data_IF_817242055900
#
_entry.id   IF_817242055900
#
_cell.length_a   1.000
_cell.length_b   1.000
_cell.length_c   1.000
_cell.angle_alpha   90.00
_cell.angle_beta   90.00
_cell.angle_gamma   90.00
#
_symmetry.space_group_name_H-M   'P 1'
#
loop_
_entity.id
_entity.type
_entity.pdbx_description
1 polymer ?
#
# COMPACT_ATOMS: atom_id res chain seq x y z
N UNK A 1 11.64 -21.81 49.31
CA UNK A 1 11.84 -21.30 47.82
C UNK A 1 11.11 -21.43 46.96
N UNK A 2 10.10 -20.55 46.16
CA UNK A 2 9.43 -20.41 45.14
C UNK A 2 10.24 -19.39 44.60
N UNK A 3 11.11 -20.13 43.04
CA UNK A 3 11.67 -20.05 41.97
C UNK A 3 10.29 -19.56 41.53
N UNK A 4 9.90 -18.01 40.66
CA UNK A 4 9.24 -18.16 39.76
C UNK A 4 10.27 -17.92 38.43
N UNK A 5 8.94 -18.64 38.04
CA UNK A 5 10.05 -19.02 35.99
C UNK A 5 9.02 -17.92 35.52
N UNK A 6 10.12 -17.40 35.15
CA UNK A 6 9.98 -16.14 34.17
C UNK A 6 9.89 -16.68 32.61
N UNK A 7 8.07 -16.71 32.18
CA UNK A 7 7.99 -16.83 31.05
C UNK A 7 8.83 -15.63 30.02
N UNK A 8 9.86 -16.07 29.02
CA UNK A 8 10.61 -15.33 28.28
C UNK A 8 9.61 -15.01 26.96
N UNK A 9 8.81 -14.61 26.50
CA UNK A 9 8.42 -14.29 25.00
C UNK A 9 9.49 -14.36 24.28
N UNK A 10 9.44 -15.26 23.42
CA UNK A 10 10.67 -15.79 22.13
C UNK A 10 10.95 -14.11 21.74
N UNK A 11 11.78 -13.84 21.49
CA UNK A 11 12.56 -12.92 20.35
C UNK A 11 11.90 -12.49 19.10
N UNK A 12 11.77 -11.50 18.86
CA UNK A 12 11.09 -11.60 17.20
C UNK A 12 12.25 -11.46 15.92
N UNK A 13 12.26 -12.63 15.40
CA UNK A 13 13.15 -12.98 14.29
C UNK A 13 12.81 -12.51 13.25
N UNK A 14 13.78 -11.17 12.92
CA UNK A 14 12.65 -10.13 11.85
C UNK A 14 13.03 -11.19 10.41
N UNK A 15 14.37 -12.01 9.90
CA UNK A 15 14.47 -12.56 8.89
C UNK A 15 13.27 -13.57 8.54
N UNK A 16 12.85 -14.35 9.77
CA UNK A 16 11.81 -15.38 10.02
C UNK A 16 10.49 -14.82 9.90
N UNK A 17 9.82 -13.55 10.30
CA UNK A 17 8.62 -12.84 9.94
C UNK A 17 8.46 -12.30 8.73
N UNK A 18 10.28 -11.86 7.97
CA UNK A 18 10.34 -11.55 6.50
C UNK A 18 9.83 -12.92 5.78
N UNK A 19 10.44 -13.36 6.05
CA UNK A 19 10.39 -15.11 5.17
C UNK A 19 8.90 -15.61 5.13
N UNK A 20 8.13 -15.67 6.42
CA UNK A 20 7.27 -16.03 6.48
C UNK A 20 5.58 -14.55 5.86
N UNK A 21 6.10 -14.00 5.76
CA UNK A 21 5.47 -12.40 5.05
C UNK A 21 5.15 -12.49 3.80
N UNK A 22 6.24 -13.00 3.10
CA UNK A 22 6.94 -12.95 1.95
C UNK A 22 6.72 -15.00 1.18
N UNK A 23 6.53 -15.41 1.94
CA UNK A 23 6.17 -17.05 1.72
C UNK A 23 5.12 -17.24 0.49
N UNK A 24 4.24 -16.34 0.79
CA UNK A 24 3.35 -16.59 -0.31
C UNK A 24 3.62 -16.11 -1.89
N UNK A 25 5.10 -14.95 -2.04
CA UNK A 25 5.45 -14.69 -2.96
C UNK A 25 6.52 -15.52 -3.37
N UNK A 26 7.21 -15.95 -2.42
CA UNK A 26 8.55 -17.16 -2.36
C UNK A 26 7.93 -18.31 -2.92
N UNK A 27 6.53 -18.98 -2.54
CA UNK A 27 6.63 -20.06 -2.93
C UNK A 27 6.09 -20.03 -4.47
N UNK A 28 4.88 -19.09 -4.94
CA UNK A 28 4.71 -19.01 -6.20
C UNK A 28 6.16 -18.85 -7.22
N UNK A 29 7.05 -18.23 -7.10
CA UNK A 29 8.13 -17.79 -7.28
C UNK A 29 9.48 -19.23 -7.69
N UNK A 30 9.37 -19.55 -6.65
CA UNK A 30 10.01 -20.93 -6.61
C UNK A 30 9.77 -22.36 -7.65
N UNK A 31 8.39 -22.57 -7.58
CA UNK A 31 7.48 -23.35 -8.37
C UNK A 31 7.52 -23.13 -10.06
N UNK A 32 7.64 -21.40 -10.21
CA UNK A 32 7.80 -20.97 -11.72
C UNK A 32 9.22 -21.70 -11.85
N UNK A 33 10.07 -21.46 -11.15
CA UNK A 33 11.45 -21.78 -11.43
C UNK A 33 11.65 -23.39 -11.96
N UNK A 34 10.99 -24.30 -11.11
CA UNK A 34 10.76 -25.27 -11.29
C UNK A 34 10.23 -26.02 -12.73
N UNK A 35 9.13 -25.41 -13.07
CA UNK A 35 8.04 -25.35 -14.20
C UNK A 35 9.31 -24.65 -15.76
N UNK A 36 10.37 -24.19 -15.10
CA UNK A 36 10.83 -23.61 -16.24
C UNK A 36 12.75 -23.70 -16.03
N UNK A 37 13.02 -24.67 -15.36
CA UNK A 37 14.30 -24.85 -15.65
C UNK A 37 15.45 -24.30 -15.20
N UNK A 38 16.01 -24.59 -13.71
CA UNK A 38 17.46 -25.25 -12.94
C UNK A 38 18.20 -24.22 -12.31
N UNK A 39 18.99 -24.79 -11.72
CA UNK A 39 20.11 -24.37 -10.23
C UNK A 39 20.42 -23.06 -9.89
N UNK A 40 20.45 -22.66 -8.86
CA UNK A 40 21.87 -22.96 -7.95
C UNK A 40 21.57 -23.17 -6.43
N UNK A 41 22.36 -23.65 -5.67
CA UNK A 41 22.44 -24.56 -3.84
C UNK A 41 22.87 -23.04 -3.15
N UNK A 42 22.07 -23.97 -1.56
CA UNK A 42 22.54 -23.44 -0.68
C UNK A 42 23.12 -22.92 0.32
N UNK A 43 22.93 -22.53 1.56
CA UNK A 43 24.09 -22.59 3.12
C UNK A 43 22.62 -21.73 4.04
N UNK A 44 22.80 -21.76 4.82
CA UNK A 44 23.18 -22.62 6.43
C UNK A 44 22.81 -22.15 7.74
N UNK A 45 22.67 -23.37 8.56
CA UNK A 45 22.47 -22.18 10.20
C UNK A 45 23.74 -22.13 10.62
N UNK A 46 23.51 -21.05 11.49
CA UNK A 46 23.88 -20.73 13.01
C UNK A 46 23.20 -19.45 14.08
N UNK A 47 22.89 -19.49 15.41
CA UNK A 47 23.37 -19.10 16.61
C UNK A 47 23.46 -17.74 17.19
N UNK A 48 22.48 -17.86 18.61
CA UNK A 48 22.85 -16.81 19.47
C UNK A 48 22.72 -15.99 19.81
N UNK A 49 21.99 -15.44 21.29
CA UNK A 49 22.10 -14.41 22.26
C UNK A 49 22.37 -12.91 22.00
N UNK A 50 21.41 -11.55 22.47
CA UNK A 50 21.81 -11.35 23.92
C UNK A 50 20.84 -9.83 24.03
N UNK A 51 20.18 -10.14 25.09
CA UNK A 51 19.39 -9.06 25.44
C UNK A 51 19.77 -7.39 24.95
N UNK A 52 19.40 -6.54 24.49
CA UNK A 52 19.14 -5.27 24.18
C UNK A 52 18.20 -4.26 24.33
N UNK A 53 18.00 -3.15 25.20
CA UNK A 53 16.73 -2.47 24.72
C UNK A 53 16.66 -1.90 23.52
N UNK A 54 16.04 -2.60 22.39
CA UNK A 54 16.39 -1.55 20.67
C UNK A 54 14.79 -1.96 20.36
N UNK A 55 14.18 -1.00 19.45
CA UNK A 55 12.68 -0.46 19.52
C UNK A 55 12.57 -1.82 18.08
N UNK A 56 11.30 -2.47 17.72
CA UNK A 56 11.16 -3.40 16.62
C UNK A 56 11.06 -2.90 15.64
N UNK A 57 11.39 -1.66 15.16
CA UNK A 57 11.50 -1.42 13.86
C UNK A 57 13.56 -1.35 13.84
N UNK A 58 14.05 -0.74 14.72
CA UNK A 58 15.78 -0.49 14.34
C UNK A 58 16.21 -2.28 14.73
N UNK A 59 15.76 -3.16 14.89
CA UNK A 59 16.09 -4.29 14.76
C UNK A 59 15.46 -5.32 13.26
N UNK A 60 14.61 -5.09 12.60
CA UNK A 60 14.13 -4.55 11.39
C UNK A 60 14.99 -4.10 9.86
N UNK A 61 15.57 -2.78 10.80
CA UNK A 61 16.72 -1.68 10.11
C UNK A 61 17.73 -2.69 10.04
N UNK A 62 17.92 -3.17 11.37
CA UNK A 62 19.72 -4.03 11.82
C UNK A 62 19.70 -5.45 11.21
N UNK A 63 18.73 -6.28 11.46
CA UNK A 63 19.04 -7.66 10.53
C UNK A 63 18.51 -7.80 8.90
N UNK A 64 17.43 -6.60 8.81
CA UNK A 64 17.49 -6.48 7.20
C UNK A 64 17.58 -5.88 6.22
N UNK A 65 18.75 -4.47 7.13
CA UNK A 65 19.39 -3.45 6.54
C UNK A 65 17.79 -2.47 5.79
N UNK A 66 17.73 -0.94 5.38
CA UNK A 66 16.84 -0.56 4.41
C UNK A 66 15.94 -0.84 3.62
N UNK A 67 16.02 -2.22 3.32
CA UNK A 67 15.30 -2.88 2.44
C UNK A 67 14.51 -4.01 2.80
N UNK A 68 14.82 -3.88 4.32
CA UNK A 68 13.87 -4.66 5.18
C UNK A 68 12.69 -4.19 5.19
N UNK A 69 12.43 -2.45 5.66
CA UNK A 69 11.59 -1.86 5.61
C UNK A 69 10.17 -1.56 4.76
N UNK A 70 11.08 -1.27 3.34
CA UNK A 70 10.66 -1.60 1.94
C UNK A 70 9.81 -2.63 1.73
N UNK A 71 10.21 -3.69 2.36
CA UNK A 71 10.03 -5.05 1.92
C UNK A 71 8.72 -5.47 3.09
N UNK A 72 8.61 -4.59 4.11
CA UNK A 72 7.33 -5.22 5.17
C UNK A 72 6.03 -3.83 4.95
N UNK A 73 6.76 -2.46 4.41
CA UNK A 73 5.77 -1.30 4.38
C UNK A 73 5.47 -0.83 2.83
N UNK A 74 5.78 -0.84 2.06
CA UNK A 74 6.30 -0.42 0.72
C UNK A 74 7.09 1.10 0.77
N UNK A 75 7.56 1.50 2.05
CA UNK A 75 8.10 2.57 2.31
C UNK A 75 9.71 2.30 2.07
N UNK A 76 10.35 3.49 1.03
CA UNK A 76 11.96 3.76 1.84
C UNK A 76 12.08 4.26 3.49
N UNK A 77 13.06 3.98 4.34
CA UNK A 77 13.22 4.40 5.15
C UNK A 77 12.82 6.01 5.37
N UNK A 78 13.49 7.03 4.60
CA UNK A 78 12.91 8.47 3.89
C UNK A 78 11.61 8.82 3.89
N UNK A 79 10.63 7.62 2.82
CA UNK A 79 9.53 8.04 2.96
C UNK A 79 8.65 7.94 4.01
N UNK A 80 8.82 6.55 4.62
CA UNK A 80 8.34 6.27 5.98
C UNK A 80 8.68 7.57 6.94
N UNK A 81 10.08 7.72 7.38
CA UNK A 81 10.25 9.41 8.10
C UNK A 81 9.62 10.73 7.63
N UNK A 82 9.20 10.51 6.55
CA UNK A 82 8.54 11.60 5.83
C UNK A 82 6.77 11.32 6.32
N UNK A 83 6.85 10.44 6.16
CA UNK A 83 4.92 9.97 6.50
C UNK A 83 5.03 10.21 8.36
N UNK A 84 5.87 9.45 8.88
CA UNK A 84 5.71 9.42 10.32
C UNK A 84 5.93 11.03 10.81
N UNK A 85 6.28 12.23 10.53
CA UNK A 85 6.26 13.55 10.66
C UNK A 85 4.88 14.34 10.41
N UNK A 86 3.95 13.35 9.56
CA UNK A 86 2.87 14.21 9.28
C UNK A 86 1.97 13.61 10.44
N UNK A 87 2.38 12.92 10.83
CA UNK A 87 1.41 11.90 11.98
C UNK A 87 2.10 11.96 13.30
N UNK A 88 3.13 11.93 13.92
CA UNK A 88 3.74 11.86 15.38
C UNK A 88 3.42 12.68 15.99
N UNK A 89 2.66 13.84 15.88
CA UNK A 89 1.84 14.81 16.75
C UNK A 89 0.64 13.97 17.65
N UNK A 90 0.11 13.93 16.20
CA UNK A 90 -1.75 13.06 17.12
C UNK A 90 -1.14 11.83 17.31
N UNK A 91 -0.14 10.59 16.79
CA UNK A 91 -0.05 9.51 17.37
C UNK A 91 0.75 9.99 18.93
N UNK A 92 1.32 10.77 19.28
CA UNK A 92 1.97 11.06 20.77
C UNK A 92 0.74 11.46 21.84
N UNK A 93 -0.17 12.34 20.96
CA UNK A 93 -0.98 12.95 21.48
C UNK A 93 -2.45 11.81 21.69
N UNK A 94 -3.00 10.92 21.23
CA UNK A 94 -3.44 9.88 21.33
C UNK A 94 -3.16 9.01 22.54
N UNK A 95 -1.38 8.89 21.84
CA UNK A 95 -0.96 8.12 23.53
C UNK A 95 -1.15 8.81 25.06
N UNK A 96 -1.21 10.15 25.13
CA UNK A 96 -0.85 10.52 25.90
C UNK A 96 -2.55 10.88 26.75
N UNK A 97 -3.46 10.73 25.92
CA UNK A 97 -4.98 10.91 26.34
C UNK A 97 -5.78 9.46 26.87
N UNK A 98 -4.60 8.10 27.24
CA UNK A 98 -5.09 7.31 27.51
C UNK A 98 -5.09 6.86 29.28
N UNK A 99 -6.55 6.88 29.89
CA UNK A 99 -6.36 6.75 31.53
C UNK A 99 -5.74 5.04 31.82
N UNK A 100 -4.79 4.11 30.78
CA UNK A 100 -4.64 2.78 31.05
C UNK A 100 -3.11 2.51 31.36
N UNK A 101 -2.87 1.50 31.45
CA UNK A 101 -1.53 0.79 31.36
C UNK A 101 -1.01 1.16 30.15
N UNK A 102 0.55 2.27 30.09
CA UNK A 102 0.37 2.45 29.10
C UNK A 102 1.14 1.42 27.97
N UNK A 103 0.91 0.91 26.96
CA UNK A 103 1.40 0.26 25.89
C UNK A 103 3.13 0.21 25.82
N UNK A 104 3.92 -0.88 26.21
CA UNK A 104 4.97 -0.77 25.89
C UNK A 104 5.87 -0.42 24.15
N UNK A 105 5.01 -0.55 23.24
CA UNK A 105 4.97 -0.15 22.18
C UNK A 105 5.30 0.95 21.63
N UNK A 106 6.06 2.05 20.99
CA UNK A 106 6.14 3.48 20.46
C UNK A 106 5.31 3.38 19.58
N UNK A 107 4.72 5.09 19.88
CA UNK A 107 3.43 4.79 18.24
C UNK A 107 4.46 5.09 17.19
N UNK A 108 5.55 4.81 16.96
CA UNK A 108 6.23 5.12 15.62
C UNK A 108 6.33 3.57 15.26
N UNK A 109 6.75 2.75 16.07
CA UNK A 109 6.77 0.94 15.88
C UNK A 109 4.56 0.88 15.32
N UNK A 110 3.91 1.17 16.51
CA UNK A 110 2.37 0.96 16.19
C UNK A 110 2.17 1.07 14.78
N UNK A 111 2.73 2.49 14.37
CA UNK A 111 2.47 2.88 12.60
C UNK A 111 3.10 2.06 11.97
N UNK A 112 4.30 1.36 11.93
CA UNK A 112 5.18 0.57 11.12
C UNK A 112 4.64 -1.11 11.51
N UNK A 113 4.00 -1.50 12.38
CA UNK A 113 3.31 -2.66 12.56
C UNK A 113 1.62 -2.58 11.51
N UNK A 114 1.04 -1.33 11.69
CA UNK A 114 0.04 -1.40 10.88
C UNK A 114 0.24 -0.64 9.42
N UNK A 115 1.25 -0.50 8.93
CA UNK A 115 1.58 -0.28 7.67
C UNK A 115 1.87 -1.77 6.42
N UNK A 116 3.01 -2.50 8.13
CA UNK A 116 3.06 -3.72 7.99
C UNK A 116 1.88 -4.94 7.64
N UNK A 117 0.66 -4.64 8.52
CA UNK A 117 -0.77 -5.15 8.38
C UNK A 117 -0.94 -4.97 7.20
N UNK A 118 -1.33 -4.11 6.39
CA UNK A 118 -1.87 -2.98 5.41
C UNK A 118 -1.00 -3.87 4.13
N UNK A 119 -0.24 -4.13 4.14
CA UNK A 119 0.68 -4.74 2.88
C UNK A 119 0.54 -5.97 2.71
N UNK A 120 0.62 -6.85 4.13
CA UNK A 120 0.24 -8.27 3.99
C UNK A 120 -1.05 -8.83 3.79
N UNK A 121 -2.17 -7.99 4.62
CA UNK A 121 -3.33 -8.81 4.43
C UNK A 121 -3.34 -9.70 4.85
N UNK A 122 -2.49 -10.59 5.87
CA UNK A 122 -3.05 -11.73 6.83
C UNK A 122 -3.83 -11.78 7.97
N UNK A 123 -4.15 -12.81 8.52
CA UNK A 123 -5.12 -13.09 9.87
C UNK A 123 -4.51 -12.22 10.98
N UNK A 124 -4.87 -12.36 12.02
CA UNK A 124 -4.89 -11.35 13.09
C UNK A 124 -4.16 -12.10 13.95
N UNK A 125 -4.09 -13.54 13.75
CA UNK A 125 -3.04 -14.71 14.42
C UNK A 125 -2.13 -14.90 13.88
N UNK A 126 -1.59 -14.74 12.76
CA UNK A 126 -0.38 -14.39 11.97
C UNK A 126 0.53 -13.23 12.42
N UNK A 127 0.01 -12.37 12.17
CA UNK A 127 0.70 -10.76 12.11
C UNK A 127 0.83 -10.53 13.73
N UNK A 128 0.27 -11.04 14.45
CA UNK A 128 0.42 -11.00 16.17
C UNK A 128 1.40 -12.12 16.39
N UNK A 129 1.77 -12.93 15.89
CA UNK A 129 2.78 -13.93 16.41
C UNK A 129 3.76 -13.15 15.61
N UNK A 130 3.90 -13.07 14.67
CA UNK A 130 5.29 -11.80 14.29
C UNK A 130 5.75 -11.03 14.81
N UNK A 131 4.79 -10.48 15.69
CA UNK A 131 5.77 -9.21 16.46
C UNK A 131 5.44 -9.22 17.94
N UNK A 132 4.97 -10.12 18.20
CA UNK A 132 5.24 -11.04 19.87
C UNK A 132 3.72 -10.56 20.26
N UNK A 133 2.44 -10.55 20.08
CA UNK A 133 1.17 -10.08 20.82
C UNK A 133 0.42 -11.19 20.38
N UNK A 134 -0.61 -11.08 21.55
CA UNK A 134 -1.87 -12.01 21.64
C UNK A 134 -2.85 -11.09 19.99
N UNK A 135 -3.52 -11.66 19.11
CA UNK A 135 -4.41 -12.00 18.56
C UNK A 135 -5.29 -10.34 18.69
N UNK A 136 -6.20 -10.34 19.89
CA UNK A 136 -6.92 -9.78 20.16
C UNK A 136 -6.38 -7.84 20.71
N UNK A 137 -5.48 -8.14 21.22
CA UNK A 137 -4.15 -7.00 21.26
C UNK A 137 -3.81 -6.26 20.38
N UNK A 138 -3.22 -7.16 19.22
CA UNK A 138 -2.81 -6.69 18.49
C UNK A 138 -4.08 -6.11 16.83
N UNK A 139 -5.30 -6.56 17.11
CA UNK A 139 -6.26 -6.14 16.34
C UNK A 139 -6.71 -5.04 16.66
N UNK A 140 -6.59 -4.56 17.91
CA UNK A 140 -6.91 -3.07 18.81
C UNK A 140 -6.44 -2.27 18.73
N UNK A 141 -4.96 -2.85 18.79
CA UNK A 141 -3.85 -1.68 18.60
C UNK A 141 -3.56 -1.49 16.99
N UNK A 142 -3.80 -2.18 15.99
CA UNK A 142 -3.60 -1.27 14.60
C UNK A 142 -4.49 -0.77 14.79
N UNK A 143 -6.13 -1.11 14.76
CA UNK A 143 -7.51 -0.33 14.83
C UNK A 143 -7.07 0.96 15.05
N UNK A 144 -6.64 1.15 16.76
CA UNK A 144 -6.38 2.44 17.34
C UNK A 144 -5.41 3.37 16.61
N UNK A 145 -4.50 2.36 15.73
CA UNK A 145 -2.92 3.39 15.34
C UNK A 145 -4.37 4.07 13.67
N UNK A 146 -4.77 2.81 13.32
CA UNK A 146 -5.46 3.15 11.89
C UNK A 146 -6.32 4.70 12.17
N UNK A 147 -7.48 4.45 13.04
CA UNK A 147 -8.17 5.96 13.75
C UNK A 147 -7.56 7.25 13.93
N UNK A 148 -6.54 7.07 14.65
CA UNK A 148 -5.85 8.07 14.71
C UNK A 148 -5.07 9.10 13.34
N UNK A 149 -4.53 7.90 12.41
CA UNK A 149 -4.25 8.75 11.23
C UNK A 149 -5.05 9.34 9.91
N UNK A 150 -6.08 8.25 10.15
CA UNK A 150 -6.80 8.08 9.24
C UNK A 150 -7.40 10.15 9.05
N UNK A 151 -7.50 10.62 10.25
CA UNK A 151 -8.10 12.06 9.52
C UNK A 151 -7.34 12.82 9.27
N UNK A 152 -5.56 12.33 9.80
CA UNK A 152 -4.52 13.02 9.52
C UNK A 152 -3.85 13.09 8.44
N UNK A 153 -4.36 12.25 7.35
CA UNK A 153 -3.24 11.94 6.39
C UNK A 153 -4.64 12.08 5.14
N UNK A 154 -5.96 12.19 5.65
CA UNK A 154 -7.48 13.12 4.96
C UNK A 154 -6.90 14.07 5.06
N UNK A 155 -7.90 15.16 3.80
CA UNK A 155 -7.81 16.69 3.48
C UNK A 155 -7.50 17.21 2.62
N UNK A 156 -6.16 16.66 2.22
CA UNK A 156 -5.19 17.27 1.12
C UNK A 156 -5.99 17.63 -0.37
N UNK A 157 -5.58 18.29 -1.06
CA UNK A 157 -6.20 18.56 -1.97
C UNK A 157 -5.03 18.34 -3.54
N UNK A 158 -5.59 17.38 -4.78
CA UNK A 158 -4.27 17.25 -5.61
C UNK A 158 -3.97 18.98 -6.33
N UNK A 159 -3.23 19.58 -5.49
CA UNK A 159 -2.77 21.16 -6.00
C UNK A 159 -2.50 21.46 -7.49
N UNK A 160 -1.80 20.50 -8.10
CA UNK A 160 -1.50 20.52 -9.46
C UNK A 160 -2.73 20.18 -10.24
N UNK A 161 -4.19 19.49 -9.62
CA UNK A 161 -5.03 18.97 -10.93
C UNK A 161 -6.44 19.27 -9.71
N UNK A 162 -6.61 20.55 -9.28
CA UNK A 162 -7.88 21.08 -8.65
C UNK A 162 -9.15 20.47 -9.28
N UNK A 163 -9.11 20.42 -10.83
CA UNK A 163 -10.40 19.67 -11.58
C UNK A 163 -10.36 18.34 -11.33
N UNK A 164 -9.67 17.16 -10.88
CA UNK A 164 -9.44 16.17 -10.98
C UNK A 164 -10.17 15.59 -9.33
N UNK A 165 -11.31 15.14 -9.77
CA UNK A 165 -12.23 13.80 -8.30
C UNK A 165 -11.92 13.15 -7.77
N UNK A 166 -10.62 12.14 -8.53
CA UNK A 166 -10.37 11.24 -7.74
C UNK A 166 -9.32 10.32 -8.48
N UNK A 167 -8.32 10.18 -7.98
CA UNK A 167 -7.00 8.90 -8.39
C UNK A 167 -7.49 7.55 -8.56
N UNK A 168 -7.11 6.66 -10.03
CA UNK A 168 -7.36 5.43 -9.95
C UNK A 168 -6.37 4.55 -10.11
N UNK A 169 -6.28 3.43 -9.78
CA UNK A 169 -5.64 2.18 -9.74
C UNK A 169 -5.90 1.35 -9.51
N UNK A 170 -5.33 -0.08 -10.22
CA UNK A 170 -5.68 -1.51 -10.15
C UNK A 170 -3.85 -1.52 -8.87
N UNK A 171 -5.02 -2.35 -8.11
CA UNK A 171 -4.07 -3.11 -6.34
C UNK A 171 -4.08 -4.52 -7.08
N UNK A 172 -2.92 -5.59 -7.48
CA UNK A 172 -2.83 -7.03 -7.55
C UNK A 172 -2.82 -7.04 -6.52
N UNK A 173 -3.49 -8.39 -5.31
CA UNK A 173 -3.58 -9.09 -4.56
C UNK A 173 -3.25 -10.43 -4.59
N UNK A 174 -2.09 -11.02 -3.94
CA UNK A 174 -1.57 -12.09 -4.09
C UNK A 174 -2.75 -13.52 -3.40
N UNK A 175 -2.87 -14.15 -4.50
CA UNK A 175 -3.71 -15.37 -3.64
C UNK A 175 -2.63 -16.61 -3.86
N UNK A 176 -3.39 -17.42 -2.63
CA UNK A 176 -2.96 -18.95 -3.07
C UNK A 176 -3.25 -19.66 -4.44
N UNK A 177 -1.99 -20.46 -4.98
CA UNK A 177 -2.07 -20.77 -5.87
C UNK A 177 -3.28 -21.85 -6.32
N UNK A 178 -4.49 -21.25 -7.30
CA UNK A 178 -5.24 -21.91 -7.91
C UNK A 178 -5.66 -23.41 -8.10
N UNK A 179 -6.05 -24.56 -7.79
CA UNK A 179 -6.11 -26.27 -7.83
C UNK A 179 -6.84 -25.87 -8.76
N UNK A 180 -6.15 -26.64 -10.14
CA UNK A 180 -6.84 -26.85 -10.88
C UNK A 180 -5.86 -27.09 -12.70
N UNK A 181 -6.70 -27.19 -13.93
CA UNK A 181 -5.46 -27.23 -14.83
C UNK A 181 -4.83 -26.18 -14.94
N UNK A 182 -3.65 -26.28 -16.01
CA UNK A 182 -2.50 -25.34 -15.84
C UNK A 182 -3.17 -23.87 -16.79
N UNK A 183 -4.50 -24.12 -17.44
CA UNK A 183 -5.45 -23.02 -18.74
C UNK A 183 -6.01 -22.54 -17.36
N UNK A 184 -6.34 -22.72 -16.41
CA UNK A 184 -7.69 -22.40 -15.40
C UNK A 184 -6.54 -21.47 -13.82
N UNK A 185 -5.66 -22.24 -14.29
CA UNK A 185 -4.33 -21.41 -13.12
C UNK A 185 -3.66 -19.91 -13.94
N UNK A 186 -3.40 -20.14 -15.06
CA UNK A 186 -2.91 -19.05 -16.01
C UNK A 186 -3.99 -17.56 -15.95
N UNK A 187 -5.25 -18.11 -15.91
CA UNK A 187 -6.27 -16.64 -15.84
C UNK A 187 -5.77 -16.28 -14.61
N UNK A 188 -5.18 -16.35 -13.46
CA UNK A 188 -5.18 -16.03 -12.69
C UNK A 188 -3.81 -15.03 -12.31
N UNK A 189 -3.13 -15.32 -12.97
CA UNK A 189 -1.61 -15.17 -13.32
C UNK A 189 -1.09 -13.75 -13.95
N UNK A 190 -0.54 -13.21 -12.68
CA UNK A 190 -0.18 -11.44 -13.58
C UNK A 190 0.94 -11.34 -13.77
N UNK A 191 1.51 -11.31 -15.30
CA UNK A 191 2.44 -11.46 -15.67
C UNK A 191 3.58 -10.60 -15.31
N UNK A 192 3.28 -9.66 -15.20
CA UNK A 192 3.70 -7.70 -14.50
C UNK A 192 4.13 -8.28 -13.16
N UNK A 193 3.84 -8.76 -12.46
CA UNK A 193 3.80 -9.13 -10.82
C UNK A 193 4.34 -10.22 -10.66
N UNK A 194 4.52 -11.52 -11.55
CA UNK A 194 5.10 -12.37 -11.65
C UNK A 194 4.75 -13.79 -10.13
N UNK A 195 3.24 -13.11 -10.59
CA UNK A 195 2.23 -13.89 -9.34
C UNK A 195 0.92 -14.69 -9.56
N UNK A 196 0.48 -15.25 -8.57
CA UNK A 196 -1.39 -15.55 -8.20
C UNK A 196 -2.07 -14.69 -7.53
N UNK A 197 -3.04 -13.93 -8.53
CA UNK A 197 -4.12 -13.50 -7.19
C UNK A 197 -5.26 -13.12 -8.23
N UNK A 198 -5.66 -11.77 -7.70
CA UNK A 198 -6.72 -10.87 -8.10
C UNK A 198 -6.74 -9.63 -8.19
N UNK A 199 -7.18 -8.27 -8.75
CA UNK A 199 -6.68 -6.89 -9.26
C UNK A 199 -8.37 -6.78 -8.80
N UNK A 200 -8.40 -5.32 -8.18
CA UNK A 200 -9.05 -4.35 -7.66
C UNK A 200 -8.74 -3.02 -8.35
N UNK A 201 -9.59 -2.34 -8.81
CA UNK A 201 -9.32 -1.31 -9.07
C UNK A 201 -9.96 -0.15 -8.00
N UNK A 202 -9.38 0.63 -7.71
CA UNK A 202 -10.08 1.59 -6.81
C UNK A 202 -9.25 2.99 -6.88
N UNK A 203 -10.86 3.74 -6.71
CA UNK A 203 -11.01 5.19 -6.66
C UNK A 203 -10.78 5.87 -5.76
N UNK A 204 -9.68 6.54 -5.09
CA UNK A 204 -9.27 7.66 -3.97
C UNK A 204 -9.36 9.17 -4.69
N UNK A 205 -9.93 9.64 -3.64
CA UNK A 205 -10.49 11.30 -3.84
C UNK A 205 -9.16 11.72 -3.23
N UNK A 206 -8.87 13.29 -3.62
CA UNK A 206 -7.52 14.14 -3.15
C UNK A 206 -7.81 13.91 -2.04
N UNK A 207 -9.06 13.79 -0.59
CA UNK A 207 -8.42 13.83 0.54
C UNK A 207 -8.53 12.07 0.97
N UNK A 208 -7.92 11.50 0.01
CA UNK A 208 -7.03 10.04 1.12
C UNK A 208 -8.27 8.82 0.89
N UNK A 209 -9.80 9.10 0.48
CA UNK A 209 -10.87 8.14 0.74
C UNK A 209 -11.02 7.65 -0.52
N UNK A 210 -11.25 5.96 -0.63
CA UNK A 210 -11.61 5.07 -1.07
C UNK A 210 -13.05 5.95 -1.45
N UNK A 211 -13.87 6.05 -2.73
CA UNK A 211 -14.56 6.52 -3.30
C UNK A 211 -15.32 5.66 -3.76
N UNK A 212 -14.40 4.59 -4.81
CA UNK A 212 -15.30 3.71 -5.42
C UNK A 212 -14.24 2.37 -5.72
N UNK A 213 -14.67 1.14 -6.05
CA UNK A 213 -14.26 0.43 -6.08
C UNK A 213 -14.44 -1.00 -6.99
N UNK A 214 -14.09 -1.84 -7.44
CA UNK A 214 -14.26 -2.68 -8.06
C UNK A 214 -14.92 -4.19 -7.42
N UNK A 215 -15.16 -4.95 -8.13
CA UNK A 215 -15.03 -6.46 -7.69
C UNK A 215 -13.55 -7.04 -8.19
N UNK A 216 -13.50 -8.25 -7.54
CA UNK A 216 -12.30 -8.67 -7.67
C UNK A 216 -12.31 -9.15 -9.41
N UNK A 217 -11.12 -9.09 -10.06
CA UNK A 217 -10.73 -9.30 -11.36
C UNK A 217 -9.76 -10.28 -11.35
N UNK A 218 -9.27 -11.20 -12.52
CA UNK A 218 -8.68 -12.37 -12.23
C UNK A 218 -6.74 -11.52 -12.60
N UNK A 219 -5.60 -12.11 -12.28
CA UNK A 219 -4.43 -11.47 -12.28
C UNK A 219 -3.91 -11.31 -13.86
N UNK A 220 -4.74 -12.20 -14.55
CA UNK A 220 -3.95 -12.11 -15.98
C UNK A 220 -5.01 -10.64 -16.73
N UNK A 221 -5.85 -10.28 -16.28
CA UNK A 221 -6.24 -9.16 -16.49
C UNK A 221 -5.41 -7.82 -16.63
N UNK A 222 -5.68 -7.01 -17.73
CA UNK A 222 -4.78 -6.33 -18.03
C UNK A 222 -5.49 -4.51 -17.05
N UNK A 223 -4.99 -3.68 -16.86
CA UNK A 223 -5.29 -2.80 -16.13
C UNK A 223 -5.97 -1.78 -16.51
N UNK A 224 -6.09 -1.47 -17.89
CA UNK A 224 -6.82 -0.77 -19.15
C UNK A 224 -8.09 -1.39 -19.30
N UNK A 225 -8.09 -2.82 -19.41
CA UNK A 225 -9.39 -3.64 -19.45
C UNK A 225 -10.20 -3.79 -18.35
N UNK A 226 -9.70 -3.65 -17.16
CA UNK A 226 -10.27 -3.43 -15.92
C UNK A 226 -11.19 -1.97 -16.31
N UNK A 227 -10.22 -1.04 -16.36
CA UNK A 227 -11.37 0.50 -16.09
C UNK A 227 -12.23 0.86 -17.35
N UNK A 228 -11.77 -0.04 -18.54
CA UNK A 228 -12.41 0.30 -20.00
C UNK A 228 -14.19 -0.98 -19.67
N UNK A 229 -14.04 -1.78 -18.59
CA UNK A 229 -15.38 -2.82 -18.66
C UNK A 229 -16.34 -1.74 -17.23
N UNK A 230 -15.49 -0.60 -16.44
CA UNK A 230 -15.93 0.11 -15.54
C UNK A 230 -16.24 1.88 -16.48
N UNK A 231 -16.11 1.87 -17.33
CA UNK A 231 -16.68 3.62 -17.91
C UNK A 231 -17.67 3.99 -17.54
N UNK A 232 -18.84 3.09 -17.91
CA UNK A 232 -19.95 3.58 -17.57
C UNK A 232 -20.24 3.89 -15.92
N UNK A 233 -19.45 3.50 -15.05
CA UNK A 233 -19.57 3.72 -13.28
C UNK A 233 -18.49 5.22 -13.52
N UNK A 234 -17.54 4.85 -14.47
CA UNK A 234 -16.39 6.42 -14.15
C UNK A 234 -17.29 7.74 -14.41
N UNK A 235 -18.70 7.29 -16.13
CA UNK A 235 -18.68 8.57 -16.54
C UNK A 235 -20.05 8.94 -15.52
N UNK A 236 -20.27 8.25 -14.84
CA UNK A 236 -21.72 8.47 -13.94
C UNK A 236 -20.86 9.40 -12.53
N UNK A 237 -19.76 8.90 -11.88
CA UNK A 237 -19.12 9.27 -10.86
C UNK A 237 -18.42 10.57 -11.21
N UNK A 238 -18.36 10.75 -12.09
CA UNK A 238 -17.20 12.17 -13.24
C UNK A 238 -18.06 12.96 -13.49
N UNK A 239 -19.36 12.77 -13.77
CA UNK A 239 -20.48 13.45 -14.28
C UNK A 239 -20.38 14.85 -13.24
N UNK A 240 -20.51 16.30 -14.20
CA UNK A 240 -20.67 17.19 -13.42
C UNK A 240 -21.99 17.79 -13.26
N UNK A 241 -22.55 18.48 -12.22
CA UNK A 241 -23.86 18.87 -11.91
C UNK A 241 -23.92 20.24 -12.52
N UNK A 242 -25.30 20.76 -13.18
CA UNK A 242 -25.50 21.67 -13.46
C UNK A 242 -24.95 23.58 -13.21
N UNK A 243 -24.40 23.05 -11.91
CA UNK A 243 -23.83 23.78 -11.04
C UNK A 243 -22.59 23.85 -11.36
N UNK A 244 -21.76 22.44 -11.47
CA UNK A 244 -20.39 22.44 -11.65
C UNK A 244 -19.91 22.36 -12.84
N UNK A 245 -21.24 22.53 -14.16
CA UNK A 245 -20.63 23.11 -16.06
C UNK A 245 -20.54 24.62 -15.92
N UNK A 246 -21.54 25.26 -14.56
CA UNK A 246 -20.89 26.64 -14.64
C UNK A 246 -19.74 27.06 -14.60
N UNK A 247 -18.75 26.35 -13.28
CA UNK A 247 -17.47 26.67 -13.14
C UNK A 247 -16.55 26.58 -14.12
N UNK A 248 -15.66 26.91 -13.91
CA UNK A 248 -14.51 27.64 -15.53
C UNK A 248 -13.60 26.47 -15.15
N UNK A 249 -13.18 25.35 -15.87
CA UNK A 249 -12.53 24.50 -16.19
C UNK A 249 -11.38 24.69 -17.27
N UNK A 250 -10.07 25.16 -16.82
CA UNK A 250 -8.97 25.00 -17.66
C UNK A 250 -8.49 24.36 -17.62
N UNK A 251 -8.52 22.59 -17.22
CA UNK A 251 -8.09 21.40 -17.01
C UNK A 251 -7.85 20.92 -18.53
N UNK A 252 -7.10 20.08 -18.51
CA UNK A 252 -6.81 19.01 -19.79
C UNK A 252 -8.24 18.47 -19.93
N UNK A 253 -7.86 18.17 -21.41
CA UNK A 253 -9.36 17.85 -21.97
C UNK A 253 -10.44 18.30 -21.82
N UNK A 254 -10.67 19.11 -21.07
CA UNK A 254 -11.98 19.44 -20.98
C UNK A 254 -13.05 20.50 -21.94
N UNK A 255 -12.55 20.83 -22.90
CA UNK A 255 -13.17 20.58 -24.06
C UNK A 255 -13.92 19.96 -24.61
N UNK A 256 -13.25 18.55 -24.67
CA UNK A 256 -13.57 17.31 -25.24
C UNK A 256 -14.28 16.50 -24.08
N UNK A 257 -14.19 17.21 -22.69
CA UNK A 257 -15.07 16.04 -21.49
C UNK A 257 -16.10 17.54 -20.66
N UNK A 258 -16.51 18.33 -21.81
CA UNK A 258 -16.79 19.77 -20.83
C UNK A 258 -18.21 19.28 -19.44
N UNK A 259 -19.04 17.55 -19.66
CA UNK A 259 -19.74 17.40 -18.61
C UNK A 259 -19.43 16.43 -17.95
N UNK A 260 -18.20 16.47 -17.85
CA UNK A 260 -17.31 15.36 -16.71
C UNK A 260 -15.55 15.94 -16.14
N UNK A 261 -15.87 16.08 -14.94
CA UNK A 261 -14.51 16.19 -13.84
C UNK A 261 -13.32 14.94 -14.34
N UNK A 262 -12.13 14.97 -14.07
CA UNK A 262 -10.96 14.49 -14.84
C UNK A 262 -10.79 13.26 -13.34
N UNK A 263 -10.65 12.59 -13.76
CA UNK A 263 -9.80 11.61 -12.64
C UNK A 263 -8.12 11.80 -13.24
N UNK A 264 -6.87 11.14 -12.29
CA UNK A 264 -5.99 11.13 -12.30
C UNK A 264 -5.72 9.64 -12.69
N UNK A 265 -4.70 9.53 -13.51
CA UNK A 265 -4.64 7.70 -13.76
C UNK A 265 -2.78 7.12 -14.10
N UNK A 266 -2.22 6.44 -13.30
CA UNK A 266 -1.09 5.93 -14.18
C UNK A 266 -0.70 5.99 -15.67
N UNK A 267 0.32 5.28 -15.82
CA UNK A 267 0.58 5.33 -17.33
C UNK A 267 0.80 4.08 -18.00
N UNK A 268 -0.23 3.36 -17.21
CA UNK A 268 -0.86 1.76 -17.34
C UNK A 268 -2.08 1.94 -18.39
N UNK A 269 -2.61 3.19 -18.00
CA UNK A 269 -4.02 3.44 -18.71
C UNK A 269 -4.17 4.03 -20.02
N UNK A 270 -2.51 4.08 -21.04
CA UNK A 270 -2.52 4.95 -21.96
C UNK A 270 -3.49 4.33 -23.07
N UNK A 271 -4.80 5.61 -23.47
CA UNK A 271 -5.82 5.81 -24.41
C UNK A 271 -6.82 5.42 -23.48
N UNK A 272 -7.04 5.47 -22.65
CA UNK A 272 -7.80 5.95 -21.50
C UNK A 272 -8.60 6.94 -22.09
N UNK A 273 -7.92 8.23 -22.53
CA UNK A 273 -8.41 9.79 -22.56
C UNK A 273 -9.39 9.47 -24.33
N UNK A 274 -9.62 7.82 -24.84
CA UNK A 274 -10.66 8.29 -25.97
C UNK A 274 -12.10 7.73 -24.95
N UNK A 275 -12.30 7.32 -23.99
CA UNK A 275 -13.30 6.97 -23.39
C UNK A 275 -13.35 7.84 -22.08
N UNK A 276 -12.71 8.10 -21.10
CA UNK A 276 -12.82 9.07 -20.39
C UNK A 276 -11.93 10.27 -20.08
N UNK A 277 -12.01 11.30 -19.23
CA UNK A 277 -11.16 12.53 -19.07
C UNK A 277 -10.28 11.78 -17.97
N UNK A 278 -9.58 11.12 -18.77
CA UNK A 278 -7.97 10.35 -17.52
C UNK A 278 -7.04 11.51 -17.93
N UNK A 279 -6.30 11.79 -17.01
CA UNK A 279 -5.56 12.75 -17.03
C UNK A 279 -3.90 11.72 -16.66
N UNK A 280 -3.02 12.01 -17.16
CA UNK A 280 -1.37 11.29 -16.26
C UNK A 280 -0.40 12.38 -16.11
N UNK A 281 -0.49 12.72 -14.53
CA UNK A 281 0.23 13.06 -14.13
C UNK A 281 2.16 13.22 -14.79
N UNK A 282 2.31 14.28 -15.02
CA UNK A 282 4.15 13.85 -15.79
C UNK A 282 4.97 14.03 -14.72
N UNK A 283 5.75 13.13 -14.17
CA UNK A 283 6.77 12.63 -13.57
C UNK A 283 8.20 14.01 -13.96
N UNK A 284 8.60 14.66 -13.17
CA UNK A 284 9.43 15.23 -13.02
C UNK A 284 11.01 13.92 -13.85
N UNK A 285 11.40 14.61 -14.79
CA UNK A 285 12.12 13.47 -15.18
C UNK A 285 13.50 13.51 -14.90
N UNK A 286 14.54 12.19 -14.59
CA UNK A 286 15.60 11.96 -13.79
C UNK A 286 16.78 12.93 -14.35
N UNK A 287 17.29 13.83 -13.06
CA UNK A 287 17.84 15.05 -13.25
C UNK A 287 17.47 16.17 -14.43
N UNK A 288 16.03 16.22 -14.62
CA UNK A 288 15.72 17.40 -15.50
C UNK A 288 14.69 18.15 -14.59
N UNK A 289 14.64 19.14 -14.74
CA UNK A 289 13.77 20.19 -14.73
C UNK A 289 12.46 20.21 -14.92
N UNK A 290 11.12 19.94 -14.90
CA UNK A 290 9.73 20.04 -15.43
C UNK A 290 9.88 21.47 -15.83
N UNK A 291 9.65 21.53 -17.35
CA UNK A 291 9.12 22.64 -18.09
C UNK A 291 8.56 23.96 -17.75
N UNK A 292 8.89 25.12 -18.30
CA UNK A 292 7.87 26.45 -18.02
C UNK A 292 6.56 26.13 -17.50
N UNK A 293 5.94 25.64 -18.35
CA UNK A 293 4.54 25.61 -18.54
C UNK A 293 3.74 24.66 -17.28
N UNK A 294 4.97 23.24 -17.00
CA UNK A 294 4.54 22.16 -16.03
C UNK A 294 5.52 22.80 -14.63
N UNK A 295 5.98 23.93 -14.46
CA UNK A 295 6.35 24.73 -13.19
C UNK A 295 5.35 25.53 -12.42
N UNK A 296 4.30 26.30 -13.56
CA UNK A 296 3.64 26.85 -12.85
C UNK A 296 2.20 26.41 -12.28
N UNK A 297 2.31 25.19 -12.62
CA UNK A 297 1.31 24.24 -11.40
C UNK A 297 1.85 24.22 -10.29
N UNK A 298 3.52 24.12 -10.07
CA UNK A 298 3.53 24.07 -8.93
C UNK A 298 4.28 24.84 -7.97
N UNK A 299 3.74 26.20 -8.12
CA UNK A 299 4.14 27.43 -7.57
C UNK A 299 3.13 28.03 -7.42
N UNK A 300 2.22 28.03 -6.90
CA UNK A 300 1.44 28.98 -6.15
C UNK A 300 1.25 28.41 -4.88
N UNK A 301 2.04 29.27 -3.85
CA UNK A 301 2.03 28.58 -2.44
C UNK A 301 1.34 28.65 -1.49
#
# INVERSE_FOLDING_TARGET
>A
SLQNSIHHSPAINANAVLNRLQDQSIRDRSYLDVEYGSNDEVLDEVNLEEVAANPIMERFTTDLGTDGIRALTNFTVSEFESLWSFVDDAMNNARMEGRGHRCATSPKEALFMALTVLKHYCTWEKHAVDFGFKAPTFQKLIMCVLAVIEPVLSGRRFDNFPYALYAVDVKCQPSLWPTGRFSEQKHYYSGKHNLYGYKIEAAVSPDGRCVAMSASHPGSVHDLTIMHSRVKDHEANLAKSPSDAALPDHGELSNQFRGSWACLVDMGYIGIQHSLRGIHPKRRPVNGSLGAEDLFLSHTK
#
